data_IF_439547600752
#
_entry.id   IF_439547600752
#
_cell.length_a   1.000
_cell.length_b   1.000
_cell.length_c   1.000
_cell.angle_alpha   90.00
_cell.angle_beta   90.00
_cell.angle_gamma   90.00
#
_symmetry.space_group_name_H-M   'P 1'
#
loop_
_entity.id
_entity.type
_entity.pdbx_description
1 polymer ?
#
# COMPACT_ATOMS: atom_id res chain seq x y z
N UNK A 1 -3.29 35.28 32.58
CA UNK A 1 -2.28 34.56 32.30
C UNK A 1 -2.32 34.11 30.66
N UNK A 2 -1.33 35.18 29.99
CA UNK A 2 -1.46 35.12 28.92
C UNK A 2 -1.48 33.65 28.13
N UNK A 3 -1.70 32.92 27.33
CA UNK A 3 -1.32 31.42 26.90
C UNK A 3 0.05 31.88 26.19
N UNK A 4 0.90 30.91 26.61
CA UNK A 4 2.29 30.82 25.53
C UNK A 4 2.06 30.76 23.96
N UNK A 5 2.67 31.77 23.73
CA UNK A 5 2.43 31.81 21.77
C UNK A 5 3.60 30.20 21.28
N UNK A 6 2.29 29.20 20.83
CA UNK A 6 3.04 28.40 20.44
C UNK A 6 3.50 28.48 19.04
N UNK A 7 4.89 28.84 19.09
CA UNK A 7 5.76 28.74 17.92
C UNK A 7 5.77 27.12 17.48
N UNK A 8 5.47 27.22 15.70
CA UNK A 8 5.19 26.20 15.36
C UNK A 8 7.05 25.49 15.31
N UNK A 9 7.16 24.08 15.74
CA UNK A 9 8.04 23.11 15.65
C UNK A 9 8.62 23.26 14.42
N UNK A 10 9.87 22.64 14.23
CA UNK A 10 9.99 22.00 13.21
C UNK A 10 9.21 21.24 12.53
N UNK A 11 9.06 21.07 10.73
CA UNK A 11 8.36 20.49 9.97
C UNK A 11 9.38 18.72 10.04
N UNK A 12 8.33 17.83 10.19
CA UNK A 12 9.18 16.65 10.11
C UNK A 12 8.01 15.37 9.34
N UNK A 13 8.94 14.57 8.89
CA UNK A 13 8.02 13.29 8.08
C UNK A 13 7.66 12.42 9.08
N UNK A 14 6.47 11.80 9.82
CA UNK A 14 6.34 10.79 10.67
C UNK A 14 5.78 9.27 9.71
N UNK A 15 6.98 8.39 9.72
CA UNK A 15 6.97 7.06 9.09
C UNK A 15 6.75 5.87 10.42
N UNK A 16 6.56 5.17 9.43
CA UNK A 16 6.78 3.55 10.04
C UNK A 16 8.14 2.54 9.52
N UNK A 17 8.41 1.77 10.39
CA UNK A 17 9.48 0.38 9.35
C UNK A 17 8.54 -0.83 10.05
N UNK A 18 8.23 -1.88 9.22
CA UNK A 18 7.94 -2.89 9.95
C UNK A 18 9.72 -3.95 9.03
N UNK A 19 9.40 -4.42 9.97
CA UNK A 19 10.69 -5.10 10.01
C UNK A 19 10.80 -6.84 10.80
N UNK A 20 11.31 -7.74 10.46
CA UNK A 20 11.66 -9.17 11.50
C UNK A 20 13.10 -8.61 11.89
N UNK A 21 13.36 -9.53 13.15
CA UNK A 21 14.49 -8.98 14.17
C UNK A 21 14.75 -10.35 14.77
N UNK A 22 15.69 -10.75 14.40
CA UNK A 22 16.94 -12.07 15.23
C UNK A 22 18.33 -12.19 15.93
N UNK A 23 18.00 -11.72 16.90
CA UNK A 23 19.55 -12.00 17.90
C UNK A 23 20.68 -10.60 16.91
N UNK A 24 19.93 -9.45 16.71
CA UNK A 24 20.76 -8.41 15.82
C UNK A 24 20.41 -8.50 14.81
N UNK A 25 20.29 -9.38 13.66
CA UNK A 25 20.16 -9.48 12.63
C UNK A 25 18.56 -8.77 12.01
N UNK A 26 18.59 -7.05 11.45
CA UNK A 26 17.56 -6.64 11.01
C UNK A 26 17.31 -7.18 9.23
N UNK A 27 15.66 -7.35 9.42
CA UNK A 27 15.50 -7.26 8.22
C UNK A 27 14.32 -6.48 7.84
N UNK A 28 14.05 -4.90 7.26
CA UNK A 28 13.36 -4.34 6.73
C UNK A 28 12.19 -4.98 5.89
N UNK A 29 10.97 -4.97 5.99
CA UNK A 29 10.52 -5.78 5.38
C UNK A 29 9.22 -4.95 4.68
N UNK A 30 9.05 -3.62 4.89
CA UNK A 30 8.32 -2.05 4.28
C UNK A 30 8.71 -0.86 5.08
N UNK A 31 8.21 0.25 4.23
CA UNK A 31 7.96 1.56 5.30
C UNK A 31 6.77 1.71 5.07
N UNK A 32 6.60 2.65 5.71
CA UNK A 32 5.03 3.14 5.84
C UNK A 32 5.15 4.73 6.53
N UNK A 33 3.84 5.49 5.59
CA UNK A 33 3.68 6.39 6.61
C UNK A 33 2.80 6.28 8.19
N UNK A 34 3.30 7.16 8.75
CA UNK A 34 3.01 6.88 10.12
C UNK A 34 1.28 7.67 10.51
N UNK A 35 0.54 8.18 9.32
CA UNK A 35 -0.52 9.11 9.57
C UNK A 35 -1.50 7.99 8.97
N UNK A 36 -1.42 6.74 7.95
CA UNK A 36 -1.70 5.91 7.36
C UNK A 36 -1.57 4.58 8.33
N UNK A 37 -0.86 4.30 8.87
CA UNK A 37 -0.40 3.71 10.03
C UNK A 37 -1.39 3.36 10.97
N UNK A 38 -1.95 2.07 10.91
CA UNK A 38 -3.16 1.75 12.15
C UNK A 38 -2.62 1.36 13.42
N UNK A 39 -2.01 2.85 14.11
CA UNK A 39 -1.08 2.13 15.66
C UNK A 39 -2.21 1.60 16.86
N UNK A 40 -1.91 0.14 16.96
CA UNK A 40 -3.21 0.06 17.81
C UNK A 40 -2.45 -0.73 19.06
N UNK A 41 -3.13 -1.42 19.67
CA UNK A 41 -2.38 -1.63 21.06
C UNK A 41 -1.42 -1.65 21.39
N UNK A 42 -0.16 -2.16 21.89
CA UNK A 42 0.84 -1.42 22.66
C UNK A 42 1.64 -0.22 21.89
N UNK A 43 1.62 -0.41 20.69
CA UNK A 43 1.69 0.62 19.51
C UNK A 43 1.07 2.21 19.73
N UNK A 44 -0.27 2.00 20.38
CA UNK A 44 -1.38 3.47 20.41
C UNK A 44 -0.51 4.79 20.91
N UNK A 45 0.73 4.86 21.79
CA UNK A 45 1.26 6.03 22.21
C UNK A 45 2.01 6.58 21.24
N UNK A 46 2.47 5.61 19.85
CA UNK A 46 3.09 6.39 19.11
C UNK A 46 3.46 7.65 18.51
N UNK A 47 1.81 7.77 17.79
CA UNK A 47 1.54 9.33 17.42
C UNK A 47 1.31 10.40 18.48
N UNK A 48 1.07 9.31 19.93
CA UNK A 48 0.60 10.97 20.62
C UNK A 48 1.98 11.17 20.68
N UNK A 49 3.21 9.90 21.15
CA UNK A 49 4.80 10.92 21.39
C UNK A 49 5.20 11.75 19.99
N UNK A 50 4.90 11.41 18.66
CA UNK A 50 4.62 12.58 17.49
C UNK A 50 4.56 13.92 18.14
N UNK A 51 3.24 14.24 18.24
CA UNK A 51 2.94 15.14 19.08
C UNK A 51 3.24 15.81 19.85
N UNK A 52 3.91 15.27 20.72
CA UNK A 52 4.34 15.72 21.93
C UNK A 52 5.82 15.98 21.46
N UNK A 53 6.47 15.87 20.67
CA UNK A 53 7.79 16.22 20.26
C UNK A 53 8.07 17.98 19.92
N UNK A 54 6.05 18.34 19.43
CA UNK A 54 5.88 19.46 18.68
C UNK A 54 6.37 19.76 17.54
N UNK A 55 6.73 19.03 16.33
CA UNK A 55 6.79 18.96 15.06
C UNK A 55 5.30 19.76 14.65
N UNK A 56 6.00 20.91 13.18
CA UNK A 56 5.10 21.88 13.06
C UNK A 56 4.25 20.76 11.72
N UNK A 57 4.05 21.23 10.76
CA UNK A 57 3.26 21.08 9.69
C UNK A 57 3.97 19.66 9.13
N UNK A 58 3.52 18.66 8.90
CA UNK A 58 3.46 17.80 7.75
C UNK A 58 4.72 18.08 6.58
N UNK A 59 6.12 17.90 6.67
CA UNK A 59 6.66 17.62 5.45
C UNK A 59 6.44 16.38 4.56
N UNK A 60 5.40 16.75 3.54
CA UNK A 60 5.07 16.35 2.55
C UNK A 60 6.20 16.41 1.62
N UNK A 61 6.58 15.24 1.48
CA UNK A 61 7.60 15.15 0.15
C UNK A 61 6.78 13.78 -1.13
N UNK A 62 6.37 14.38 -1.95
CA UNK A 62 5.73 13.02 -2.85
C UNK A 62 6.26 12.32 -3.83
N UNK A 63 8.09 12.03 -3.47
CA UNK A 63 8.79 11.22 -3.75
C UNK A 63 8.95 10.57 -2.60
N UNK A 64 8.90 11.45 -1.06
CA UNK A 64 9.01 9.60 0.12
C UNK A 64 7.71 9.31 -0.20
N UNK A 65 6.69 9.96 -0.31
CA UNK A 65 5.46 9.46 -0.15
C UNK A 65 5.05 8.05 -1.09
N UNK A 66 5.92 8.26 -2.42
CA UNK A 66 6.03 7.38 -2.97
C UNK A 66 7.10 6.27 -3.37
N UNK A 67 7.89 6.50 -2.38
CA UNK A 67 8.70 5.72 -1.86
C UNK A 67 8.33 4.48 -0.67
N UNK A 68 7.71 5.39 0.48
CA UNK A 68 7.41 4.59 1.71
C UNK A 68 6.07 3.59 1.07
N UNK A 69 5.38 4.06 -0.03
CA UNK A 69 3.82 3.34 -0.15
C UNK A 69 4.33 2.40 -1.44
N UNK A 70 5.06 2.10 -2.19
CA UNK A 70 5.86 1.47 -3.39
C UNK A 70 6.94 0.55 -2.80
N UNK A 71 6.70 -1.03 -2.43
CA UNK A 71 7.40 -1.85 -1.92
C UNK A 71 8.55 -2.25 -3.07
N UNK A 72 8.62 -2.08 -4.33
CA UNK A 72 9.56 -2.08 -5.13
C UNK A 72 11.02 -1.24 -5.22
N UNK A 73 10.44 0.36 -4.99
CA UNK A 73 10.53 1.41 -4.79
C UNK A 73 11.24 1.80 -3.55
N UNK A 74 10.85 1.53 -2.27
CA UNK A 74 11.86 0.96 -1.28
C UNK A 74 12.97 -0.07 -1.47
N UNK A 75 12.66 -0.91 -1.58
CA UNK A 75 13.60 -2.16 -2.23
C UNK A 75 14.89 -1.59 -2.59
N UNK A 76 14.43 -1.11 -3.93
CA UNK A 76 15.48 -0.38 -4.31
C UNK A 76 16.11 0.60 -4.09
N UNK A 77 15.67 2.02 -3.03
CA UNK A 77 16.30 2.40 -2.11
C UNK A 77 17.71 2.42 -1.18
N UNK A 78 16.98 0.98 -0.90
CA UNK A 78 17.91 0.42 0.64
C UNK A 78 18.82 0.00 -0.75
N UNK A 79 18.68 -0.34 -1.91
CA UNK A 79 20.17 -1.39 -2.43
C UNK A 79 20.83 0.04 -3.49
N UNK A 80 20.53 0.89 -3.51
CA UNK A 80 21.05 2.25 -4.41
C UNK A 80 21.71 2.66 -3.24
N UNK A 81 21.25 2.77 -2.04
CA UNK A 81 21.75 3.22 -0.66
C UNK A 81 23.86 2.02 -0.15
N UNK A 82 23.70 1.01 -0.75
CA UNK A 82 24.21 -0.08 -0.32
C UNK A 82 24.08 -0.49 0.93
N UNK A 83 22.21 -0.78 1.36
CA UNK A 83 21.87 -1.07 2.29
C UNK A 83 21.27 -2.05 2.18
N UNK A 84 21.41 -3.13 1.03
CA UNK A 84 21.07 -4.67 0.56
C UNK A 84 21.19 -5.48 1.70
N UNK A 85 22.35 -5.47 2.94
CA UNK A 85 21.62 -6.41 3.99
C UNK A 85 20.46 -5.93 4.78
N UNK A 86 20.08 -5.44 4.75
CA UNK A 86 18.57 -4.88 5.70
C UNK A 86 17.68 -4.99 5.39
N UNK A 87 17.47 -5.90 3.78
CA UNK A 87 16.36 -6.17 3.68
C UNK A 87 16.23 -7.80 3.14
N UNK A 88 15.42 -8.39 2.78
CA UNK A 88 15.33 -9.62 2.64
C UNK A 88 15.71 -9.62 0.93
N UNK A 89 16.48 -10.88 0.10
CA UNK A 89 16.69 -11.06 -0.79
C UNK A 89 15.32 -11.21 -1.84
N UNK A 90 15.26 -10.18 -2.37
CA UNK A 90 13.97 -9.93 -3.35
C UNK A 90 14.32 -9.54 -5.21
N UNK A 91 13.63 -9.37 -5.56
CA UNK A 91 13.21 -8.69 -6.80
C UNK A 91 12.03 -8.81 -7.31
N UNK A 92 11.23 -7.62 -8.33
CA UNK A 92 10.23 -7.79 -9.06
C UNK A 92 10.29 -8.32 -10.20
N UNK A 93 8.90 -9.04 -10.31
CA UNK A 93 8.69 -9.67 -11.43
C UNK A 93 6.96 -8.60 -12.62
N UNK A 94 6.95 -8.87 -13.49
CA UNK A 94 5.78 -8.14 -14.38
C UNK A 94 4.59 -9.48 -13.79
N UNK A 95 3.59 -8.93 -13.60
CA UNK A 95 2.03 -9.21 -13.28
C UNK A 95 1.50 -9.99 -14.67
N UNK A 96 2.33 -10.80 -14.93
CA UNK A 96 2.35 -12.07 -16.16
C UNK A 96 2.37 -13.43 -15.62
N UNK A 97 1.54 -14.46 -16.05
CA UNK A 97 2.05 -15.40 -15.72
C UNK A 97 2.53 -15.90 -16.78
N UNK A 98 4.09 -16.83 -16.68
CA UNK A 98 4.60 -17.30 -17.70
C UNK A 98 5.47 -18.64 -17.63
N UNK A 99 5.42 -19.64 -17.69
CA UNK A 99 6.60 -20.77 -18.11
C UNK A 99 7.75 -20.58 -17.47
N UNK A 100 8.16 -21.03 -16.23
CA UNK A 100 9.08 -20.85 -15.49
C UNK A 100 9.41 -19.41 -14.54
N UNK A 101 8.33 -18.69 -14.42
CA UNK A 101 8.19 -17.71 -13.33
C UNK A 101 8.52 -18.54 -12.09
N UNK A 102 7.85 -19.14 -11.25
CA UNK A 102 8.49 -20.01 -10.25
C UNK A 102 9.90 -19.97 -9.87
N UNK A 103 10.31 -20.88 -10.97
CA UNK A 103 11.99 -20.92 -10.95
C UNK A 103 12.67 -19.61 -10.89
N UNK A 104 12.34 -18.77 -11.30
CA UNK A 104 12.95 -17.21 -11.21
C UNK A 104 13.06 -16.79 -10.47
N UNK A 105 11.46 -17.16 -9.42
CA UNK A 105 11.03 -16.43 -8.40
C UNK A 105 12.04 -17.11 -7.13
N UNK A 106 11.97 -18.88 -7.43
CA UNK A 106 13.03 -18.96 -6.30
C UNK A 106 14.47 -18.86 -6.57
N UNK A 107 15.23 -18.82 -7.67
CA UNK A 107 16.18 -18.07 -7.55
C UNK A 107 16.42 -16.77 -7.45
N UNK A 108 15.74 -15.97 -7.52
CA UNK A 108 16.18 -14.57 -7.36
C UNK A 108 15.06 -14.74 -4.95
N UNK A 109 14.62 -15.51 -4.36
CA UNK A 109 14.64 -15.47 -3.30
C UNK A 109 15.78 -16.37 -2.63
N UNK A 110 16.63 -16.94 -3.02
CA UNK A 110 17.24 -17.76 -2.25
C UNK A 110 16.73 -19.50 -2.49
N UNK A 111 15.53 -19.68 -3.15
CA UNK A 111 15.16 -21.41 -3.45
C UNK A 111 14.42 -21.71 -2.39
N UNK A 112 14.01 -21.32 -1.18
CA UNK A 112 13.49 -21.58 0.34
C UNK A 112 11.94 -20.75 0.28
N UNK A 113 11.20 -20.86 1.21
CA UNK A 113 9.80 -20.16 1.06
C UNK A 113 9.81 -18.57 1.08
N UNK A 114 9.44 -18.15 0.28
CA UNK A 114 8.68 -16.91 -0.33
C UNK A 114 7.65 -16.18 -0.14
N UNK A 115 7.73 -15.02 0.06
CA UNK A 115 6.43 -13.91 -0.11
C UNK A 115 6.23 -13.38 -1.49
N UNK A 116 5.11 -13.28 -1.45
CA UNK A 116 4.55 -12.75 -2.56
C UNK A 116 4.00 -11.44 -2.64
N UNK A 117 3.90 -9.90 -2.57
CA UNK A 117 3.62 -8.59 -2.23
C UNK A 117 3.44 -7.65 -3.70
N UNK A 118 2.05 -6.99 -4.07
CA UNK A 118 1.53 -6.31 -4.49
C UNK A 118 2.44 -5.19 -4.10
N UNK A 119 2.47 -3.93 -4.82
CA UNK A 119 3.63 -3.16 -4.58
C UNK A 119 3.31 -2.07 -3.44
N UNK A 120 1.87 -1.62 -4.04
CA UNK A 120 1.21 -0.66 -3.64
C UNK A 120 -0.24 -0.46 -2.69
N UNK A 121 -0.11 -1.89 -2.04
CA UNK A 121 -0.91 -2.19 -0.91
C UNK A 121 -0.59 -2.14 0.28
N UNK A 122 -1.16 -2.32 1.51
CA UNK A 122 -0.99 -1.84 2.84
C UNK A 122 -1.38 -2.87 3.59
N UNK A 123 -1.82 -3.03 4.48
CA UNK A 123 -2.36 -3.83 5.78
C UNK A 123 -1.89 -5.70 5.45
N UNK A 124 -1.50 -5.67 4.24
CA UNK A 124 -1.30 -7.06 4.66
C UNK A 124 -1.98 -7.39 2.97
N UNK A 125 -3.02 -6.90 2.35
CA UNK A 125 -4.07 -7.31 1.37
C UNK A 125 -3.03 -7.52 0.69
N UNK A 126 -3.24 -8.83 -0.07
CA UNK A 126 -2.53 -9.37 -1.39
C UNK A 126 -0.67 -9.86 -0.89
N UNK A 127 -0.56 -9.69 0.43
CA UNK A 127 0.62 -10.69 0.57
C UNK A 127 0.37 -12.20 0.76
N UNK A 128 0.88 -13.10 0.20
CA UNK A 128 1.07 -14.29 0.08
C UNK A 128 2.09 -14.67 0.33
N UNK A 129 2.36 -15.78 1.58
CA UNK A 129 3.16 -16.82 1.85
C UNK A 129 3.43 -18.06 1.12
N UNK A 130 4.77 -18.16 0.50
CA UNK A 130 4.47 -19.96 -0.16
C UNK A 130 5.74 -21.04 0.55
N UNK A 131 5.39 -21.40 1.57
CA UNK A 131 5.91 -22.43 2.59
C UNK A 131 6.91 -23.32 1.24
N UNK A 132 6.21 -23.70 0.30
CA UNK A 132 7.08 -24.99 0.03
C UNK A 132 7.07 -24.59 -1.39
N UNK A 133 8.23 -24.07 -2.21
CA UNK A 133 8.95 -24.05 -3.28
C UNK A 133 7.86 -24.67 -4.18
N UNK A 134 7.86 -26.32 -4.02
CA UNK A 134 6.72 -27.09 -5.10
C UNK A 134 5.44 -26.57 -5.41
N UNK A 135 4.86 -25.39 -4.46
CA UNK A 135 3.62 -24.98 -4.96
C UNK A 135 3.72 -23.58 -5.32
N UNK A 136 5.18 -23.11 -5.36
CA UNK A 136 5.02 -21.80 -5.68
C UNK A 136 4.44 -21.22 -7.28
N UNK A 137 4.35 -22.63 -8.68
CA UNK A 137 4.01 -22.44 -9.33
C UNK A 137 2.80 -22.44 -9.93
N UNK A 138 1.78 -23.36 -8.72
CA UNK A 138 0.28 -23.54 -8.53
C UNK A 138 -0.09 -21.91 -8.36
N UNK A 139 0.52 -21.19 -7.15
CA UNK A 139 -0.05 -20.16 -6.66
C UNK A 139 0.39 -19.04 -7.54
N UNK A 140 1.16 -19.10 -8.25
CA UNK A 140 1.20 -18.10 -9.53
C UNK A 140 0.69 -18.28 -10.54
N UNK A 141 0.17 -19.38 -10.80
CA UNK A 141 -1.16 -19.53 -11.63
C UNK A 141 -2.34 -18.83 -11.48
N UNK A 142 -2.52 -19.25 -10.00
CA UNK A 142 -3.91 -18.83 -9.58
C UNK A 142 -4.31 -17.41 -9.25
N UNK A 143 -3.09 -16.86 -9.04
CA UNK A 143 -2.69 -15.28 -8.86
C UNK A 143 -3.01 -14.80 -10.10
N UNK A 144 -2.31 -14.96 -11.27
CA UNK A 144 -1.80 -14.46 -12.39
C UNK A 144 -2.73 -14.77 -13.79
N UNK A 145 -2.80 -15.88 -13.92
CA UNK A 145 -4.28 -16.87 -15.47
C UNK A 145 -4.79 -16.48 -14.73
N UNK A 146 -5.89 -15.92 -13.79
CA UNK A 146 -7.42 -15.92 -13.84
C UNK A 146 -8.01 -14.90 -14.46
N UNK A 147 -8.64 -15.54 -15.86
CA UNK A 147 -8.98 -15.05 -16.68
C UNK A 147 -10.16 -14.10 -16.49
N UNK A 148 -10.16 -13.57 -17.77
CA UNK A 148 -11.02 -12.53 -17.78
C UNK A 148 -12.41 -12.66 -17.85
N UNK A 149 -13.31 -13.06 -17.17
CA UNK A 149 -14.66 -13.71 -16.62
C UNK A 149 -14.88 -12.74 -16.04
N UNK A 150 -14.82 -11.28 -16.12
CA UNK A 150 -15.67 -9.80 -15.82
C UNK A 150 -16.80 -10.63 -14.83
N UNK A 151 -17.01 -10.34 -13.51
CA UNK A 151 -18.47 -10.74 -13.19
C UNK A 151 -19.04 -9.94 -13.94
N UNK A 152 -20.30 -10.59 -14.75
CA UNK A 152 -20.92 -9.48 -15.28
C UNK A 152 -21.65 -8.46 -14.29
N UNK A 153 -21.30 -7.24 -14.69
CA UNK A 153 -21.99 -6.01 -13.57
C UNK A 153 -23.73 -6.53 -13.30
N UNK A 154 -24.09 -6.68 -11.85
CA UNK A 154 -24.97 -6.81 -11.68
C UNK A 154 -26.31 -6.03 -12.82
N UNK A 155 -27.18 -6.79 -13.33
CA UNK A 155 -27.25 -5.98 -14.62
C UNK A 155 -27.84 -4.61 -14.50
N UNK A 156 -27.49 -3.60 -15.24
CA UNK A 156 -27.71 -2.13 -15.10
C UNK A 156 -29.33 -2.24 -14.55
N UNK A 157 -29.47 -0.49 -13.48
CA UNK A 157 -30.32 -0.28 -13.39
C UNK A 157 -31.80 0.45 -13.91
N UNK A 158 -31.53 -0.10 -15.06
CA UNK A 158 -32.80 0.62 -16.14
C UNK A 158 -33.73 0.09 -15.66
N UNK A 159 -34.59 0.69 -14.70
CA UNK A 159 -35.59 1.40 -15.04
C UNK A 159 -36.84 0.29 -13.80
N UNK A 160 -36.17 -0.74 -13.55
CA UNK A 160 -37.37 -1.88 -12.61
C UNK A 160 -37.51 -0.97 -10.94
N UNK A 161 -38.76 -0.58 -10.41
CA UNK A 161 -39.46 -0.18 -9.50
C UNK A 161 -39.27 -1.28 -8.25
N UNK A 162 -38.34 -0.85 -7.41
CA UNK A 162 -37.65 -1.72 -6.28
C UNK A 162 -37.65 -1.31 -4.52
N UNK A 163 -38.69 -0.15 -4.14
CA UNK A 163 -38.72 0.72 -3.14
C UNK A 163 -38.46 0.07 -1.97
N UNK A 164 -38.03 -1.70 -1.64
CA UNK A 164 -37.61 -2.46 -0.98
C UNK A 164 -36.31 -3.09 -1.10
N UNK A 165 -35.48 -2.88 -1.90
CA UNK A 165 -34.81 -4.52 -2.06
C UNK A 165 -33.34 -3.35 -2.67
N UNK A 166 -33.02 -2.11 -2.14
CA UNK A 166 -31.70 -1.71 -3.08
C UNK A 166 -30.64 -1.99 -1.68
N UNK A 167 -31.03 -1.37 -0.44
CA UNK A 167 -30.01 -1.89 0.87
C UNK A 167 -29.95 -3.45 1.30
N UNK A 168 -30.95 -3.78 0.60
CA UNK A 168 -30.86 -5.74 1.20
C UNK A 168 -29.54 -6.18 0.08
N UNK A 169 -29.63 -5.73 -1.56
CA UNK A 169 -28.46 -6.35 -1.95
C UNK A 169 -27.30 -5.88 -2.01
N UNK A 170 -26.81 -4.33 -0.84
CA UNK A 170 -25.67 -3.95 -1.06
C UNK A 170 -25.42 -4.43 -0.11
N UNK A 171 -26.14 -4.56 0.93
CA UNK A 171 -25.42 -5.80 2.22
C UNK A 171 -24.89 -6.91 2.07
N UNK A 172 -25.72 -7.39 1.01
CA UNK A 172 -25.31 -8.94 0.24
C UNK A 172 -23.92 -8.76 -0.59
N UNK A 173 -23.97 -7.54 -0.90
CA UNK A 173 -22.79 -7.35 -1.80
C UNK A 173 -21.46 -7.29 -0.58
N UNK A 174 -22.12 -6.71 0.37
CA UNK A 174 -20.73 -6.20 1.59
C UNK A 174 -20.28 -7.72 2.21
N UNK A 175 -21.67 -8.30 2.11
CA UNK A 175 -21.46 -9.86 2.91
C UNK A 175 -20.78 -10.60 1.94
N UNK A 176 -20.86 -10.76 0.43
CA UNK A 176 -20.03 -11.66 -0.25
C UNK A 176 -18.59 -11.20 -0.35
N UNK A 177 -18.24 -9.70 -0.34
CA UNK A 177 -16.96 -9.40 -0.50
C UNK A 177 -15.98 -10.24 0.91
N UNK A 178 -16.76 -9.61 2.23
CA UNK A 178 -16.15 -10.20 3.52
C UNK A 178 -16.10 -11.69 3.98
N UNK A 179 -16.97 -12.95 3.07
CA UNK A 179 -17.20 -13.83 3.08
C UNK A 179 -15.74 -14.68 2.68
N UNK A 180 -14.64 -14.06 1.52
CA UNK A 180 -13.58 -14.95 0.94
C UNK A 180 -12.40 -14.49 1.76
N UNK A 181 -11.98 -15.67 1.71
CA UNK A 181 -11.06 -15.79 2.67
C UNK A 181 -9.17 -16.64 2.26
N UNK A 182 -8.84 -16.53 2.44
CA UNK A 182 -7.26 -17.14 1.88
C UNK A 182 -6.80 -16.84 0.90
N UNK A 183 -6.42 -17.42 0.01
CA UNK A 183 -5.93 -17.69 -1.54
C UNK A 183 -6.96 -16.83 -2.60
N UNK A 184 -8.32 -16.98 -2.28
CA UNK A 184 -8.97 -16.62 -3.00
C UNK A 184 -9.28 -15.11 -3.01
N UNK A 185 -9.38 -14.50 -1.61
CA UNK A 185 -9.16 -13.19 -1.36
C UNK A 185 -7.73 -12.24 -1.79
N UNK A 186 -6.67 -12.99 -1.75
CA UNK A 186 -5.70 -12.84 -2.06
C UNK A 186 -5.41 -12.50 -3.55
N UNK A 187 -5.89 -13.58 -4.68
CA UNK A 187 -6.39 -13.29 -5.87
C UNK A 187 -7.16 -12.16 -5.99
N UNK A 188 -8.07 -11.81 -5.43
CA UNK A 188 -9.10 -10.76 -5.36
C UNK A 188 -8.14 -9.56 -5.78
N UNK A 189 -7.48 -9.40 -4.64
CA UNK A 189 -6.47 -8.18 -4.44
C UNK A 189 -5.31 -8.01 -5.90
N UNK A 190 -5.50 -9.36 -5.86
CA UNK A 190 -4.50 -9.10 -7.25
C UNK A 190 -5.09 -8.82 -8.59
N UNK A 191 -6.12 -9.32 -8.64
CA UNK A 191 -6.98 -8.65 -9.75
C UNK A 191 -7.43 -7.33 -9.76
N UNK A 192 -7.91 -7.08 -8.42
CA UNK A 192 -8.06 -5.68 -8.31
C UNK A 192 -6.89 -3.92 -8.78
N UNK A 193 -5.80 -4.85 -8.36
CA UNK A 193 -4.46 -4.44 -8.29
C UNK A 193 -3.92 -3.47 -9.55
N UNK A 194 -3.39 -2.21 -9.36
CA UNK A 194 -3.48 -1.43 -10.86
C UNK A 194 -1.95 -1.43 -11.06
N UNK A 195 -1.13 -2.10 -10.89
CA UNK A 195 0.28 -2.25 -10.81
C UNK A 195 0.32 -3.11 -11.77
N UNK A 196 1.45 -3.46 -12.22
CA UNK A 196 1.88 -4.43 -13.36
C UNK A 196 3.15 -5.39 -13.13
N UNK A 197 3.80 -4.78 -11.81
CA UNK A 197 4.68 -5.43 -10.67
C UNK A 197 4.10 -5.65 -9.68
N UNK A 198 5.26 -7.32 -9.11
CA UNK A 198 4.86 -7.58 -7.65
C UNK A 198 6.40 -7.92 -7.23
N UNK A 199 6.48 -7.86 -6.25
CA UNK A 199 7.15 -8.03 -5.34
C UNK A 199 7.85 -9.36 -4.91
N UNK A 200 8.67 -10.29 -5.29
CA UNK A 200 9.01 -11.52 -4.58
C UNK A 200 10.33 -11.18 -3.16
N UNK A 201 9.87 -11.71 -2.52
CA UNK A 201 11.15 -11.50 -1.56
C UNK A 201 11.11 -13.16 -0.46
N UNK A 202 12.55 -13.42 -0.30
CA UNK A 202 12.91 -14.44 0.83
C UNK A 202 11.91 -14.18 1.96
N UNK A 203 11.68 -15.42 2.49
CA UNK A 203 11.11 -15.77 3.91
C UNK A 203 12.07 -14.94 5.08
N UNK A 204 11.05 -14.24 6.11
CA UNK A 204 12.23 -13.75 6.89
C UNK A 204 11.72 -14.22 8.18
N UNK A 205 12.33 -14.67 9.17
CA UNK A 205 11.67 -14.92 10.45
C UNK A 205 11.66 -14.22 11.84
N UNK A 206 11.25 -13.35 12.57
CA UNK A 206 12.07 -13.28 13.87
C UNK A 206 12.66 -14.00 14.41
N UNK A 207 13.14 -13.62 15.68
CA UNK A 207 12.74 -14.23 16.69
C UNK A 207 11.58 -14.51 17.46
N UNK A 208 11.31 -15.29 18.57
CA UNK A 208 10.08 -15.88 18.86
C UNK A 208 9.73 -14.86 19.36
N UNK A 209 8.33 -14.53 20.02
CA UNK A 209 7.93 -13.11 21.25
C UNK A 209 6.71 -14.07 21.48
N UNK A 210 6.87 -13.52 22.92
CA UNK A 210 5.79 -13.89 23.45
C UNK A 210 4.21 -13.02 23.44
N UNK A 211 3.26 -13.57 23.31
CA UNK A 211 1.85 -12.93 23.20
C UNK A 211 1.20 -13.78 24.08
N UNK A 212 0.00 -13.70 23.86
CA UNK A 212 -0.90 -14.09 24.43
C UNK A 212 -0.96 -15.61 25.24
N UNK A 213 -1.19 -15.44 26.37
CA UNK A 213 -1.39 -16.75 27.07
C UNK A 213 0.07 -17.45 26.94
N UNK A 214 1.14 -16.79 26.86
CA UNK A 214 2.46 -17.11 26.94
C UNK A 214 3.32 -17.81 25.49
N UNK A 215 2.09 -17.98 24.61
CA UNK A 215 2.62 -18.70 23.58
C UNK A 215 3.51 -17.90 22.77
N UNK A 216 4.48 -18.82 21.72
CA UNK A 216 5.72 -17.83 20.89
C UNK A 216 4.65 -17.35 19.41
N UNK A 217 5.19 -16.04 18.88
CA UNK A 217 4.47 -16.15 17.70
C UNK A 217 6.12 -15.26 16.73
N UNK A 218 5.82 -15.82 15.49
CA UNK A 218 7.01 -14.70 14.38
C UNK A 218 6.55 -13.67 14.12
N UNK A 219 6.60 -12.72 15.10
CA UNK A 219 6.01 -11.36 15.22
C UNK A 219 6.98 -10.72 14.17
N UNK A 220 5.59 -9.84 12.93
CA UNK A 220 6.62 -8.34 13.24
C UNK A 220 6.91 -7.33 13.85
N UNK A 221 8.02 -6.49 14.27
CA UNK A 221 8.42 -5.32 14.76
C UNK A 221 8.03 -4.46 13.91
N UNK A 222 7.25 -3.11 14.52
CA UNK A 222 7.00 -2.50 13.86
C UNK A 222 7.79 -1.36 14.95
N UNK A 223 8.33 -0.27 14.12
CA UNK A 223 9.04 1.09 14.72
C UNK A 223 8.65 1.86 14.10
N UNK A 224 7.90 3.37 15.13
CA UNK A 224 7.46 4.63 14.83
C UNK A 224 8.50 5.47 14.65
N UNK A 225 9.05 6.52 13.92
CA UNK A 225 10.21 7.14 13.54
C UNK A 225 9.33 8.57 13.27
N UNK A 226 10.08 10.01 13.42
CA UNK A 226 9.89 11.07 12.70
C UNK A 226 11.34 11.59 12.10
N UNK A 227 10.92 11.82 11.35
CA UNK A 227 12.31 12.44 10.20
C UNK A 227 11.92 14.07 10.36
N UNK A 228 13.13 14.75 11.24
CA UNK A 228 12.68 16.27 10.91
C UNK A 228 13.57 16.99 9.84
N UNK A 229 12.88 18.06 8.79
CA UNK A 229 13.64 18.51 7.72
C UNK A 229 14.72 19.29 8.20
N UNK A 230 15.79 19.01 7.13
CA UNK A 230 17.32 19.85 7.47
C UNK A 230 16.61 21.46 7.52
N UNK A 231 17.10 22.45 8.90
CA UNK A 231 17.33 23.28 8.85
C UNK A 231 18.09 24.18 8.21
N UNK A 232 17.78 25.26 7.83
CA UNK A 232 18.82 26.61 7.43
C UNK A 232 20.23 26.12 7.81
N UNK A 233 20.26 25.83 9.18
CA UNK A 233 21.54 25.48 9.82
C UNK A 233 22.19 24.27 10.25
N UNK A 234 21.93 23.41 9.40
CA UNK A 234 22.19 22.06 9.61
C UNK A 234 21.82 21.54 7.91
N UNK A 235 22.92 20.93 7.37
CA UNK A 235 22.65 19.94 6.21
C UNK A 235 22.31 18.54 6.78
N UNK A 236 22.07 18.28 8.14
CA UNK A 236 22.08 17.05 8.37
C UNK A 236 20.53 16.92 8.83
N UNK A 237 19.37 15.73 8.15
CA UNK A 237 18.17 15.49 8.86
C UNK A 237 18.48 14.72 10.44
N UNK A 238 18.03 15.05 11.76
CA UNK A 238 17.58 14.42 12.53
C UNK A 238 16.30 13.50 12.60
N UNK A 239 16.73 12.41 13.47
CA UNK A 239 15.95 10.91 13.15
C UNK A 239 14.93 10.64 14.60
N UNK A 240 14.49 11.02 14.86
CA UNK A 240 13.83 10.49 16.32
C UNK A 240 13.02 9.20 16.57
N UNK A 241 13.45 8.40 17.33
CA UNK A 241 12.54 7.08 17.73
C UNK A 241 11.27 7.60 18.71
N UNK A 242 10.11 7.37 17.83
CA UNK A 242 8.62 7.42 18.51
C UNK A 242 8.34 6.06 19.31
N UNK A 243 9.12 5.28 19.01
CA UNK A 243 8.63 3.62 19.72
C UNK A 243 8.52 2.34 18.79
N UNK A 244 8.55 1.33 19.61
CA UNK A 244 8.70 0.14 19.19
C UNK A 244 7.77 -0.78 19.41
N UNK A 245 7.18 -1.76 18.88
CA UNK A 245 5.89 -2.96 19.36
C UNK A 245 6.06 -4.17 18.41
N UNK A 246 5.36 -5.37 18.71
CA UNK A 246 5.50 -6.31 17.94
C UNK A 246 3.65 -6.26 17.73
N UNK A 247 3.95 -6.64 16.48
CA UNK A 247 2.17 -6.98 15.36
C UNK A 247 2.80 -8.70 15.37
N UNK A 248 1.32 -9.42 16.20
CA UNK A 248 1.41 -10.77 15.92
C UNK A 248 0.44 -11.75 15.06
N UNK A 249 0.87 -12.32 14.20
CA UNK A 249 0.35 -13.12 13.01
C UNK A 249 -0.98 -13.68 13.81
N UNK A 250 -1.68 -14.20 13.09
CA UNK A 250 -3.22 -15.09 13.89
C UNK A 250 -2.92 -16.24 14.84
N UNK A 251 -1.81 -16.75 14.25
CA UNK A 251 -1.02 -17.94 15.28
C UNK A 251 0.00 -18.39 15.92
N UNK A 252 0.38 -19.31 16.80
CA UNK A 252 1.50 -19.05 17.11
C UNK A 252 2.25 -20.07 16.58
N UNK A 253 3.49 -19.74 16.36
CA UNK A 253 4.60 -20.39 15.41
C UNK A 253 4.68 -21.36 15.83
N UNK A 254 4.33 -22.19 16.62
CA UNK A 254 4.13 -23.73 17.03
C UNK A 254 2.95 -24.21 16.72
N UNK A 255 2.07 -23.43 16.13
CA UNK A 255 0.52 -24.51 15.84
C UNK A 255 0.45 -24.84 15.02
N UNK A 256 0.56 -26.51 15.03
CA UNK A 256 0.96 -27.33 13.57
C UNK A 256 -0.68 -27.20 13.05
N UNK A 257 -2.06 -26.84 13.16
CA UNK A 257 -2.81 -26.76 12.26
C UNK A 257 -3.36 -25.15 11.90
N UNK A 258 -2.47 -24.14 12.21
CA UNK A 258 -2.80 -23.40 11.74
C UNK A 258 -1.48 -22.91 10.10
N UNK A 259 -2.14 -22.36 8.74
CA UNK A 259 -1.67 -22.19 7.89
C UNK A 259 -0.23 -22.04 7.71
N UNK A 260 0.94 -21.74 6.74
CA UNK A 260 2.00 -20.86 6.62
C UNK A 260 1.38 -19.38 7.27
N UNK A 261 0.87 -18.44 6.70
CA UNK A 261 0.33 -17.21 6.73
C UNK A 261 0.06 -16.70 7.94
N UNK A 262 -0.88 -17.90 8.35
CA UNK A 262 -1.66 -17.39 9.52
C UNK A 262 -0.25 -17.70 10.38
N UNK A 263 0.85 -18.11 10.70
CA UNK A 263 2.01 -18.08 11.63
C UNK A 263 2.66 -17.13 11.52
N UNK A 264 3.01 -16.67 10.33
CA UNK A 264 4.07 -15.50 10.02
C UNK A 264 4.02 -14.17 9.57
N UNK A 265 2.12 -14.08 9.12
CA UNK A 265 2.12 -13.21 8.32
C UNK A 265 1.63 -12.12 9.34
N UNK A 266 2.02 -10.68 9.85
CA UNK A 266 1.15 -10.25 11.10
C UNK A 266 0.37 -8.97 10.60
N UNK A 267 -0.85 -8.93 10.86
CA UNK A 267 -1.97 -8.16 10.42
C UNK A 267 -1.94 -6.99 11.53
N UNK A 268 -2.87 -6.01 10.97
CA UNK A 268 -3.15 -5.13 11.86
C UNK A 268 -4.38 -5.02 12.87
N UNK A 269 -5.48 -5.54 12.21
CA UNK A 269 -6.77 -5.69 12.32
C UNK A 269 -7.21 -7.37 12.39
N UNK A 270 -6.54 -8.18 12.16
CA UNK A 270 -6.50 -9.51 12.89
C UNK A 270 -5.17 -10.01 13.28
N UNK A 271 -4.78 -11.04 13.83
CA UNK A 271 -3.94 -11.28 14.61
C UNK A 271 -4.23 -11.48 16.20
N UNK A 272 -3.22 -12.42 16.81
CA UNK A 272 -3.35 -12.25 18.72
C UNK A 272 -3.41 -10.99 19.08
N UNK A 273 -3.12 -10.33 18.18
CA UNK A 273 -2.85 -8.62 18.58
C UNK A 273 -1.50 -7.92 18.66
N UNK A 274 -1.12 -7.47 19.70
CA UNK A 274 0.28 -7.05 19.78
C UNK A 274 1.41 -7.33 20.78
N UNK A 275 2.13 -7.14 20.67
CA UNK A 275 3.66 -7.39 22.15
C UNK A 275 4.38 -6.44 22.26
N UNK A 276 4.67 -6.00 23.74
CA UNK A 276 5.46 -4.91 24.05
C UNK A 276 6.93 -5.28 22.98
N UNK A 277 7.41 -4.21 22.62
CA UNK A 277 9.49 -4.57 22.49
C UNK A 277 10.06 -4.46 23.67
N UNK A 278 10.98 -5.65 23.59
CA UNK A 278 11.99 -5.07 24.59
C UNK A 278 12.57 -4.34 24.64
N UNK A 279 13.68 -3.54 25.55
CA UNK A 279 14.10 -2.07 25.60
C UNK A 279 15.56 -2.12 24.76
N UNK A 280 15.69 -3.31 25.17
CA UNK A 280 17.44 -4.18 24.90
C UNK A 280 17.55 -4.43 23.30
N UNK A 281 16.18 -4.99 22.54
CA UNK A 281 15.64 -5.22 21.30
C UNK A 281 15.36 -3.70 20.70
N UNK A 282 14.90 -3.22 20.90
CA UNK A 282 14.44 -1.55 20.52
C UNK A 282 16.11 -0.51 20.42
N UNK A 283 16.89 -0.83 21.27
CA UNK A 283 17.94 -0.42 20.83
C UNK A 283 18.40 -0.85 20.16
N UNK A 284 18.74 -1.79 20.10
CA UNK A 284 19.66 -2.51 18.72
C UNK A 284 19.04 -2.52 17.77
N UNK A 285 17.79 -2.80 17.48
CA UNK A 285 16.92 -1.97 16.23
C UNK A 285 17.32 -0.52 16.00
N UNK A 286 16.56 0.21 16.83
CA UNK A 286 17.16 1.95 16.47
C UNK A 286 18.59 2.26 16.09
N UNK A 287 19.34 1.17 16.59
CA UNK A 287 21.26 1.58 15.98
C UNK A 287 21.36 1.47 15.11
N UNK A 288 20.83 0.61 13.85
CA UNK A 288 20.65 0.36 12.60
C UNK A 288 19.54 1.11 12.20
N UNK A 289 18.86 1.43 12.23
CA UNK A 289 17.93 2.28 11.79
C UNK A 289 18.08 3.66 11.57
N UNK A 290 18.67 4.06 12.82
CA UNK A 290 19.03 5.71 12.79
C UNK A 290 19.93 5.74 12.19
N UNK A 291 20.90 5.04 10.99
CA UNK A 291 21.83 5.51 10.19
C UNK A 291 21.37 5.68 8.93
N UNK A 292 20.52 4.26 9.20
CA UNK A 292 19.90 3.59 7.90
C UNK A 292 19.12 4.49 7.00
N UNK A 293 17.89 4.98 7.80
CA UNK A 293 16.85 5.60 7.46
C UNK A 293 17.10 7.05 6.78
N UNK A 294 17.90 7.64 7.69
CA UNK A 294 18.55 9.57 6.63
C UNK A 294 18.53 9.46 5.32
N UNK A 295 19.33 8.23 5.17
CA UNK A 295 20.27 7.87 3.63
C UNK A 295 19.45 7.44 3.34
N UNK A 296 18.17 6.98 3.05
CA UNK A 296 16.99 6.33 2.07
C UNK A 296 16.00 7.71 2.22
N UNK A 297 15.60 8.13 3.42
CA UNK A 297 14.48 8.90 3.32
C UNK A 297 15.03 10.64 2.99
N UNK A 298 16.14 10.90 2.66
CA UNK A 298 17.19 12.36 2.86
C UNK A 298 16.35 12.94 1.35
N UNK A 299 16.05 14.10 1.67
CA UNK A 299 14.86 14.50 0.47
C UNK A 299 15.78 14.95 -0.22
N UNK A 300 15.86 14.93 -2.16
CA UNK A 300 16.27 14.93 -3.28
C UNK A 300 17.02 13.72 -3.83
N UNK A 301 17.31 12.91 -2.80
CA UNK A 301 18.34 11.11 -2.72
C UNK A 301 17.53 10.74 -3.97
N UNK A 302 16.33 11.46 -4.16
CA UNK A 302 15.75 10.73 -5.24
C UNK A 302 14.44 11.54 -5.96
N UNK A 303 14.69 11.76 -7.29
CA UNK A 303 13.95 12.74 -7.74
C UNK A 303 13.19 12.09 -8.89
N UNK A 304 12.05 12.82 -9.24
CA UNK A 304 11.77 12.32 -11.06
C UNK A 304 12.99 12.23 -12.03
N UNK A 305 13.68 12.81 -11.99
CA UNK A 305 14.68 12.19 -13.21
C UNK A 305 15.55 11.32 -12.71
N UNK A 306 15.60 11.06 -11.62
CA UNK A 306 16.50 9.79 -11.21
C UNK A 306 15.45 8.71 -11.13
N UNK A 307 14.11 8.90 -10.99
CA UNK A 307 12.95 7.52 -11.67
C UNK A 307 13.11 7.15 -13.17
N UNK A 308 13.53 8.32 -13.93
CA UNK A 308 13.44 7.83 -14.96
C UNK A 308 14.29 7.39 -15.33
N UNK A 309 15.60 7.43 -15.63
CA UNK A 309 16.70 6.85 -15.36
C UNK A 309 17.00 5.30 -14.86
N UNK A 310 16.58 5.30 -13.29
CA UNK A 310 16.34 3.90 -12.90
C UNK A 310 15.37 3.01 -13.61
N UNK A 311 14.05 3.47 -14.35
CA UNK A 311 13.29 3.10 -14.54
C UNK A 311 13.15 2.91 -16.05
N UNK A 312 14.45 3.33 -16.89
CA UNK A 312 14.09 3.67 -18.58
C UNK A 312 13.49 2.09 -18.94
N UNK A 313 14.14 0.91 -18.88
CA UNK A 313 14.24 -0.31 -19.34
C UNK A 313 12.41 -1.31 -18.12
N UNK A 314 11.82 -0.34 -17.68
CA UNK A 314 10.47 -0.08 -16.67
C UNK A 314 9.75 0.17 -17.13
N UNK A 315 9.10 0.35 -17.82
CA UNK A 315 8.18 1.93 -18.68
C UNK A 315 6.90 1.91 -17.84
N UNK A 316 6.46 1.11 -17.62
CA UNK A 316 5.23 0.71 -16.84
C UNK A 316 4.90 0.92 -15.63
N UNK A 317 6.21 0.42 -15.09
CA UNK A 317 6.72 0.69 -13.30
C UNK A 317 6.79 1.99 -13.06
N UNK A 318 7.78 2.55 -14.24
CA UNK A 318 7.86 4.05 -14.64
C UNK A 318 6.67 4.84 -14.17
N UNK A 319 5.68 4.49 -15.18
CA UNK A 319 4.31 5.45 -15.39
C UNK A 319 3.85 5.26 -14.19
N UNK A 320 3.55 3.76 -13.13
CA UNK A 320 3.17 4.39 -12.13
C UNK A 320 3.56 4.80 -10.96
N UNK A 321 5.05 4.96 -11.18
CA UNK A 321 5.65 5.61 -9.86
C UNK A 321 5.65 7.69 -9.96
N UNK A 322 5.46 7.80 -11.55
CA UNK A 322 5.52 9.14 -11.99
C UNK A 322 4.06 9.40 -11.68
N UNK A 323 3.30 8.37 -12.07
CA UNK A 323 1.79 8.94 -11.33
C UNK A 323 1.08 9.27 -10.29
N UNK A 324 1.82 8.23 -9.27
CA UNK A 324 1.89 8.21 -7.74
C UNK A 324 2.59 9.74 -7.08
N UNK A 325 3.35 9.85 -8.03
CA UNK A 325 4.16 11.24 -7.62
C UNK A 325 3.57 12.61 -7.87
N UNK A 326 2.88 12.46 -9.26
CA UNK A 326 1.78 14.00 -9.40
C UNK A 326 0.32 13.74 -8.60
N UNK A 327 0.34 12.97 -8.03
CA UNK A 327 -0.96 12.38 -7.23
C UNK A 327 -0.60 13.35 -6.23
N UNK A 328 0.57 13.00 -5.22
CA UNK A 328 1.40 13.62 -4.31
C UNK A 328 1.82 14.80 -4.51
N UNK A 329 1.83 15.35 -5.22
CA UNK A 329 2.73 16.86 -5.90
C UNK A 329 1.61 17.87 -6.02
N UNK A 330 0.20 17.60 -6.70
CA UNK A 330 -0.29 18.18 -6.96
C UNK A 330 -0.98 19.46 -6.41
N UNK A 331 -0.71 19.57 -4.77
CA UNK A 331 -0.90 20.37 -3.79
C UNK A 331 -0.16 20.74 -3.65
N UNK A 332 1.47 20.59 -3.89
CA UNK A 332 2.88 21.28 -3.09
C UNK A 332 3.33 22.00 -4.79
N UNK A 333 3.44 21.55 -5.45
CA UNK A 333 4.46 21.70 -7.53
C UNK A 333 3.08 21.36 -8.03
N UNK A 334 1.70 21.90 -8.12
CA UNK A 334 1.01 21.43 -9.59
C UNK A 334 1.73 21.88 -10.35
N UNK A 335 2.27 22.19 -10.99
CA UNK A 335 2.94 22.35 -12.17
C UNK A 335 4.30 20.99 -12.75
N UNK A 336 5.00 20.62 -12.19
CA UNK A 336 5.84 19.57 -12.05
C UNK A 336 5.07 18.05 -11.35
N UNK A 337 4.25 18.49 -11.26
CA UNK A 337 2.67 17.00 -10.44
C UNK A 337 2.23 16.84 -11.95
N UNK A 338 1.66 18.15 -12.88
CA UNK A 338 0.62 18.15 -14.57
C UNK A 338 2.01 17.46 -15.03
N UNK A 339 3.34 17.78 -15.42
CA UNK A 339 4.46 17.08 -16.00
C UNK A 339 4.56 15.84 -15.90
N UNK A 340 4.80 15.23 -14.68
CA UNK A 340 4.63 13.82 -14.33
C UNK A 340 4.08 13.08 -15.00
N UNK A 341 2.48 13.04 -14.26
CA UNK A 341 1.36 12.52 -15.04
C UNK A 341 1.39 13.04 -16.65
N UNK A 342 1.81 13.63 -17.59
CA UNK A 342 1.54 13.52 -18.67
C UNK A 342 2.80 12.55 -19.14
N UNK A 343 4.14 12.86 -18.27
CA UNK A 343 4.96 11.25 -18.53
C UNK A 343 4.49 10.45 -18.85
N UNK A 344 3.88 10.17 -17.20
CA UNK A 344 3.26 8.73 -17.08
C UNK A 344 2.30 8.36 -18.29
N UNK A 345 1.39 9.23 -18.90
CA UNK A 345 0.57 8.82 -19.69
C UNK A 345 1.10 8.63 -21.34
N UNK A 346 2.07 9.14 -21.59
CA UNK A 346 2.82 9.07 -23.20
C UNK A 346 3.61 7.28 -22.78
N UNK A 347 4.01 7.33 -21.27
CA UNK A 347 4.62 5.80 -21.01
C UNK A 347 3.64 4.58 -21.42
N UNK A 348 2.59 5.21 -21.03
CA UNK A 348 1.20 4.19 -20.61
C UNK A 348 0.90 3.61 -22.26
N UNK A 349 0.67 4.51 -23.08
CA UNK A 349 0.31 4.30 -24.38
C UNK A 349 1.23 4.13 -25.66
N UNK A 350 3.16 4.05 -25.07
CA UNK A 350 3.89 3.49 -25.60
C UNK A 350 3.85 2.08 -25.96
N UNK A 351 3.54 1.53 -24.95
CA UNK A 351 4.40 0.07 -25.08
C UNK A 351 2.60 -0.71 -24.61
N UNK A 352 2.89 -1.41 -26.14
CA UNK A 352 1.77 -2.67 -26.32
C UNK A 352 2.01 -3.70 -25.38
N UNK A 353 3.19 -3.83 -24.68
CA UNK A 353 3.23 -4.84 -23.75
C UNK A 353 2.30 -5.37 -22.87
N UNK A 354 2.70 -6.47 -22.36
CA UNK A 354 1.50 -7.01 -21.33
C UNK A 354 1.43 -5.98 -19.74
N UNK A 355 0.39 -5.83 -19.15
CA UNK A 355 0.08 -4.83 -17.87
C UNK A 355 -0.10 -3.61 -18.52
N UNK A 356 0.02 -3.41 -19.58
CA UNK A 356 -0.57 -1.65 -19.74
C UNK A 356 -1.58 -1.46 -19.28
N UNK A 357 -2.78 -2.20 -19.52
CA UNK A 357 -4.20 -2.05 -19.22
C UNK A 357 -3.83 -1.37 -18.00
N UNK A 358 -3.44 -1.89 -16.75
CA UNK A 358 -3.43 -1.55 -15.58
C UNK A 358 -2.71 -0.57 -14.90
N UNK A 359 -1.79 -0.57 -15.86
CA UNK A 359 -1.12 1.12 -15.72
C UNK A 359 -2.02 2.36 -16.01
N UNK A 360 -2.29 2.05 -17.17
CA UNK A 360 -3.27 3.37 -18.00
C UNK A 360 -4.41 3.40 -17.26
N UNK A 361 -5.31 2.62 -16.93
CA UNK A 361 -6.33 2.53 -15.44
C UNK A 361 -5.43 3.43 -14.50
N UNK A 362 -4.59 3.03 -13.90
CA UNK A 362 -3.97 3.96 -12.73
C UNK A 362 -3.90 5.17 -13.18
N UNK A 363 -2.85 5.61 -14.43
CA UNK A 363 -2.75 7.09 -14.80
C UNK A 363 -4.32 8.25 -14.96
N UNK A 364 -5.14 6.63 -15.84
CA UNK A 364 -6.05 7.55 -15.83
C UNK A 364 -7.23 8.18 -14.47
N UNK A 365 -7.35 7.05 -13.50
CA UNK A 365 -7.45 7.49 -12.26
C UNK A 365 -7.17 8.39 -11.54
N UNK A 366 -6.19 8.65 -11.60
CA UNK A 366 -4.64 9.85 -10.56
C UNK A 366 -4.78 11.02 -11.63
N UNK A 367 -5.27 11.19 -12.69
CA UNK A 367 -5.93 12.13 -13.78
C UNK A 367 -7.22 12.67 -13.28
N UNK A 368 -8.13 11.75 -13.38
CA UNK A 368 -9.85 12.36 -12.47
C UNK A 368 -9.63 12.56 -11.04
N UNK A 369 -8.39 11.91 -10.17
CA UNK A 369 -8.35 12.37 -8.86
C UNK A 369 -7.62 14.00 -9.20
N UNK A 370 -6.70 14.42 -9.77
CA UNK A 370 -6.51 15.38 -9.63
C UNK A 370 -7.51 16.44 -10.11
N UNK A 371 -8.23 16.39 -11.45
CA UNK A 371 -8.99 16.92 -11.42
C UNK A 371 -10.60 17.30 -10.40
N UNK A 372 -10.88 16.10 -10.06
CA UNK A 372 -11.31 16.48 -8.84
C UNK A 372 -11.11 17.06 -7.84
N UNK A 373 -9.76 17.49 -6.98
CA UNK A 373 -9.50 18.05 -6.40
C UNK A 373 -9.05 19.17 -6.40
N UNK A 374 -9.38 19.73 -7.88
CA UNK A 374 -9.36 20.79 -8.61
C UNK A 374 -7.78 21.96 -9.01
N UNK A 375 -7.41 22.59 -9.58
CA UNK A 375 -6.33 23.36 -9.60
C UNK A 375 -6.85 24.49 -8.89
N UNK A 376 -6.37 25.11 -8.27
CA UNK A 376 -7.32 27.02 -8.11
C UNK A 376 -8.91 26.42 -7.49
N UNK A 377 -9.13 25.73 -6.75
CA UNK A 377 -10.31 25.79 -5.73
C UNK A 377 -11.69 25.89 -6.01
N UNK A 378 -11.87 25.12 -8.11
CA UNK A 378 -13.01 24.33 -8.66
C UNK A 378 -12.55 23.10 -8.27
N UNK A 379 -13.33 22.20 -8.34
CA UNK A 379 -13.87 20.57 -8.28
C UNK A 379 -14.44 20.69 -9.37
N UNK A 380 -13.89 19.57 -10.57
CA UNK A 380 -14.30 19.05 -11.32
C UNK A 380 -14.69 17.94 -11.34
N UNK A 381 -15.36 17.06 -10.73
CA UNK A 381 -16.27 15.79 -10.52
C UNK A 381 -16.85 15.34 -12.36
N UNK A 382 -17.41 16.50 -13.19
CA UNK A 382 -17.36 15.57 -14.41
C UNK A 382 -16.48 15.48 -15.23
N UNK A 383 -15.22 16.20 -15.39
CA UNK A 383 -14.31 15.45 -15.77
C UNK A 383 -13.60 14.90 -15.66
N UNK A 384 -13.72 14.71 -14.06
CA UNK A 384 -13.10 13.91 -13.51
C UNK A 384 -13.76 12.42 -14.13
N UNK A 385 -14.94 12.35 -13.53
CA UNK A 385 -15.50 11.30 -13.82
C UNK A 385 -15.88 10.28 -15.63
N UNK A 386 -15.42 11.14 -16.48
CA UNK A 386 -14.79 10.98 -17.77
C UNK A 386 -13.29 9.38 -17.58
N UNK A 387 -12.39 10.26 -16.85
CA UNK A 387 -11.57 9.84 -16.33
C UNK A 387 -11.87 8.35 -16.01
N UNK A 388 -12.58 8.45 -14.66
CA UNK A 388 -12.62 7.17 -14.19
C UNK A 388 -13.39 5.90 -15.10
N UNK A 389 -14.47 6.66 -16.10
CA UNK A 389 -15.16 5.85 -16.95
C UNK A 389 -14.02 4.99 -17.83
N UNK A 390 -12.77 5.62 -18.74
CA UNK A 390 -11.57 5.23 -19.12
C UNK A 390 -10.86 4.27 -18.50
N UNK A 391 -10.70 4.89 -17.14
CA UNK A 391 -9.66 3.66 -16.54
C UNK A 391 -10.64 2.36 -16.64
N UNK A 392 -11.84 2.43 -16.12
CA UNK A 392 -12.57 0.76 -15.61
C UNK A 392 -12.64 0.89 -17.45
N UNK A 393 -12.60 1.04 -18.52
CA UNK A 393 -12.51 0.94 -20.03
C UNK A 393 -10.85 -0.30 -19.76
N UNK A 394 -9.96 0.81 -19.55
CA UNK A 394 -8.78 0.26 -19.43
C UNK A 394 -8.44 -0.76 -19.04
N UNK A 395 -9.23 -0.69 -17.43
CA UNK A 395 -9.39 -2.41 -16.40
C UNK A 395 -10.51 -2.16 -15.70
N UNK A 396 -11.10 -3.04 -15.90
CA UNK A 396 -12.79 -3.26 -15.56
C UNK A 396 -13.10 -3.67 -14.26
N UNK A 397 -11.80 -4.34 -13.66
CA UNK A 397 -11.68 -5.04 -12.37
C UNK A 397 -10.94 -3.66 -11.29
N UNK A 398 -10.70 -2.79 -11.81
CA UNK A 398 -9.96 -1.74 -10.95
C UNK A 398 -11.22 -1.05 -9.68
N UNK A 399 -10.73 -1.35 -8.45
CA UNK A 399 -11.54 -0.96 -7.24
C UNK A 399 -11.83 0.13 -7.07
N UNK A 400 -10.33 0.88 -6.89
CA UNK A 400 -10.16 2.30 -6.69
C UNK A 400 -11.43 3.08 -7.75
N UNK A 401 -10.98 3.18 -8.89
CA UNK A 401 -11.89 3.86 -10.08
C UNK A 401 -12.99 3.33 -10.20
N UNK A 402 -13.81 2.40 -9.68
CA UNK A 402 -15.13 2.08 -9.65
C UNK A 402 -15.85 2.94 -8.37
N UNK A 403 -15.28 3.26 -7.00
CA UNK A 403 -15.27 3.73 -5.93
C UNK A 403 -15.61 5.22 -6.55
N UNK A 404 -14.24 6.01 -7.06
CA UNK A 404 -14.33 7.10 -7.28
C UNK A 404 -15.18 7.51 -8.39
N UNK A 405 -15.58 6.63 -9.39
CA UNK A 405 -16.74 6.94 -10.25
C UNK A 405 -17.96 6.94 -9.41
N UNK A 406 -17.88 6.66 -8.15
CA UNK A 406 -19.20 6.08 -7.36
C UNK A 406 -19.10 7.67 -6.31
N UNK A 407 -17.91 8.24 -6.55
CA UNK A 407 -17.83 9.39 -5.90
C UNK A 407 -18.11 10.39 -6.52
N UNK A 408 -17.84 10.36 -7.73
CA UNK A 408 -18.28 11.33 -8.85
C UNK A 408 -19.94 11.82 -8.99
N UNK A 409 -20.58 10.32 -8.98
CA UNK A 409 -22.11 9.84 -9.16
C UNK A 409 -22.69 10.65 -7.48
N UNK A 410 -22.19 10.40 -6.40
CA UNK A 410 -22.55 10.57 -5.17
C UNK A 410 -22.52 12.28 -5.26
N UNK A 411 -21.82 13.00 -5.73
CA UNK A 411 -21.58 14.24 -5.64
C UNK A 411 -22.08 14.98 -7.26
N UNK A 412 -23.28 14.47 -8.04
CA UNK A 412 -24.36 14.49 -8.67
C UNK A 412 -25.91 14.29 -8.12
N UNK A 413 -25.64 13.83 -6.73
CA UNK A 413 -27.09 13.03 -6.01
C UNK A 413 -27.67 11.94 -6.49
N UNK A 414 -26.71 11.11 -7.46
CA UNK A 414 -27.12 10.03 -7.61
C UNK A 414 -26.79 8.91 -7.01
N UNK A 415 -27.53 8.59 -6.19
CA UNK A 415 -26.88 8.20 -4.90
C UNK A 415 -27.32 6.66 -5.18
N UNK A 416 -28.20 5.79 -6.05
CA UNK A 416 -28.27 4.58 -6.37
C UNK A 416 -27.10 4.37 -7.00
N UNK A 417 -27.24 5.21 -7.87
CA UNK A 417 -25.59 4.82 -8.63
C UNK A 417 -24.40 4.57 -8.09
N UNK A 418 -24.40 5.90 -7.28
CA UNK A 418 -22.82 5.67 -6.58
C UNK A 418 -23.08 4.52 -5.41
N UNK A 419 -24.06 3.74 -5.17
CA UNK A 419 -24.22 2.36 -4.47
C UNK A 419 -23.78 1.32 -4.84
N UNK A 420 -24.23 1.04 -6.08
CA UNK A 420 -24.03 0.08 -7.06
C UNK A 420 -22.57 0.03 -7.13
N UNK A 421 -21.71 1.55 -7.84
CA UNK A 421 -20.58 1.35 -7.68
C UNK A 421 -19.49 0.94 -6.87
N UNK A 422 -20.04 1.89 -5.22
CA UNK A 422 -19.40 1.31 -4.27
C UNK A 422 -19.17 -0.41 -4.37
N UNK A 423 -20.33 -1.03 -4.45
CA UNK A 423 -20.58 -2.22 -4.38
C UNK A 423 -20.00 -2.98 -5.40
N UNK A 424 -19.80 -2.78 -6.61
CA UNK A 424 -18.73 -2.89 -7.71
C UNK A 424 -17.17 -3.04 -6.77
N UNK A 425 -16.88 -1.94 -6.11
CA UNK A 425 -15.69 -1.83 -5.88
C UNK A 425 -15.34 -3.07 -4.39
N UNK A 426 -16.08 -2.91 -3.79
CA UNK A 426 -16.31 -3.81 -2.67
C UNK A 426 -16.27 -5.43 -3.28
N UNK A 427 -16.84 -5.84 -4.17
CA UNK A 427 -17.11 -6.98 -4.54
C UNK A 427 -15.82 -7.33 -5.62
N UNK A 428 -14.97 -6.19 -6.42
CA UNK A 428 -13.26 -6.04 -6.75
C UNK A 428 -12.31 -6.43 -5.78
N UNK A 429 -12.24 -5.55 -4.67
CA UNK A 429 -11.39 -5.39 -3.46
C UNK A 429 -12.40 -4.77 -2.31
N UNK A 430 -12.35 -6.33 -0.83
CA UNK A 430 -12.96 -5.94 0.28
C UNK A 430 -12.23 -5.74 1.26
N UNK A 431 -10.88 -5.01 1.03
CA UNK A 431 -10.25 -4.20 1.66
C UNK A 431 -10.76 -3.06 1.57
N UNK A 432 -10.97 -2.24 0.59
CA UNK A 432 -11.51 -0.82 0.48
C UNK A 432 -12.52 -0.44 1.12
N UNK A 433 -11.83 0.23 2.53
CA UNK A 433 -12.59 0.56 3.41
C UNK A 433 -13.50 1.84 3.30
N UNK A 434 -13.05 2.62 2.09
CA UNK A 434 -13.81 3.75 1.90
C UNK A 434 -14.97 4.06 1.10
N UNK A 435 -15.12 2.64 0.47
CA UNK A 435 -16.46 1.77 0.28
C UNK A 435 -17.58 1.74 0.79
N UNK A 436 -16.88 0.99 2.14
CA UNK A 436 -18.17 0.75 2.85
C UNK A 436 -18.68 2.20 3.67
N UNK A 437 -18.23 3.22 4.03
CA UNK A 437 -18.75 4.22 4.28
C UNK A 437 -19.39 5.01 3.68
N UNK A 438 -18.60 5.29 2.01
CA UNK A 438 -19.20 5.57 1.30
C UNK A 438 -21.00 4.72 1.02
N UNK A 439 -21.22 3.64 0.93
CA UNK A 439 -22.21 3.17 0.64
C UNK A 439 -22.71 3.00 1.66
N UNK A 440 -22.37 3.08 2.78
CA UNK A 440 -23.49 3.25 4.29
C UNK A 440 -23.95 4.70 4.16
N UNK A 441 -23.12 5.65 3.54
CA UNK A 441 -23.84 7.34 3.35
C UNK A 441 -25.14 6.97 2.03
N UNK A 442 -24.84 6.03 0.97
CA UNK A 442 -25.99 5.97 0.05
C UNK A 442 -27.02 5.52 0.30
N UNK A 443 -26.69 4.52 1.56
CA UNK A 443 -28.31 4.15 2.14
C UNK A 443 -28.56 5.01 3.42
N UNK A 444 -28.14 6.35 3.29
CA UNK A 444 -29.19 7.13 4.42
C UNK A 444 -29.82 8.09 4.05
N UNK A 445 -29.02 8.29 2.10
CA UNK A 445 -29.85 9.32 1.64
C UNK A 445 -30.59 9.04 0.81
#
# INVERSE_FOLDING_TARGET
MAAPAIFPGPDAYFGCVDLKYDAGSVRVLELGDGHTSAFTGEGAFIPQRFHELGFGKLARDPILDAIVENKILTHDAFADMGLRGLRPQAAAFPMMYCTGLARRVLDATGGGPCVLKLCDRARGCGVVAVERPESLDEVLQALLLQVCDSPSPPPDADGGTVEATTTARWAECAQTAVARVGLEEHAAHWRADEQDWFLAEAWCNSQPVLGPGGRAFDGTLRVGFALEAPSCNSDSSRIHLLGAYWKLPDAAADDALATFDERGVSHTRGGAGTAPCAAEDEEKVWAVLETSLPRILRPGTLDVPHLMERYRDRPTLLASALARFAAGAVDVDSQAAWDALRAAERLSESDGGPGVARVRSYVLRTRGTMSARGHVGKTDWETAAAHYDAALEAMSHNAAAAYLRGMASFWRHEYERAGALCCRSLLLDADFAPAYCQLATCCLL
#
